data_IF_967902869316
#
_entry.id   IF_967902869316
#
_cell.length_a   1.000
_cell.length_b   1.000
_cell.length_c   1.000
_cell.angle_alpha   90.00
_cell.angle_beta   90.00
_cell.angle_gamma   90.00
#
_symmetry.space_group_name_H-M   'P 1'
#
loop_
_entity.id
_entity.type
_entity.pdbx_description
1 polymer ?
#
# COMPACT_ATOMS: atom_id res chain seq x y z
N UNK A 1 -54.78 34.73 -22.56
CA UNK A 1 -53.93 34.02 -21.31
C UNK A 1 -53.32 32.91 -21.59
N UNK A 2 -51.80 32.44 -21.57
CA UNK A 2 -50.69 32.65 -21.41
C UNK A 2 -49.97 32.45 -22.37
N UNK A 3 -49.58 33.74 -23.47
CA UNK A 3 -47.65 33.58 -23.65
C UNK A 3 -46.81 33.94 -22.34
N UNK A 4 -46.63 33.34 -21.65
CA UNK A 4 -45.18 33.61 -21.56
C UNK A 4 -44.71 32.50 -20.59
N UNK A 5 -43.29 31.89 -20.76
CA UNK A 5 -42.98 30.98 -20.03
C UNK A 5 -41.77 30.03 -20.84
N UNK A 6 -41.50 30.06 -21.81
CA UNK A 6 -40.25 29.64 -23.10
C UNK A 6 -39.06 30.72 -22.72
N UNK A 7 -38.93 31.24 -21.47
CA UNK A 7 -37.59 32.43 -21.44
C UNK A 7 -36.74 32.51 -20.33
N UNK A 8 -37.38 31.54 -19.35
CA UNK A 8 -36.68 31.39 -18.08
C UNK A 8 -35.50 29.99 -18.04
N UNK A 9 -34.67 29.70 -18.87
CA UNK A 9 -33.98 28.56 -18.56
C UNK A 9 -32.30 28.79 -19.12
N UNK A 10 -32.22 29.99 -19.89
CA UNK A 10 -31.35 30.76 -20.75
C UNK A 10 -29.65 31.28 -20.05
N UNK A 11 -30.09 32.04 -19.17
CA UNK A 11 -29.93 33.23 -18.14
C UNK A 11 -28.78 33.32 -16.91
N UNK A 12 -28.96 31.18 -16.60
CA UNK A 12 -28.12 31.09 -15.18
C UNK A 12 -27.11 30.17 -15.40
N UNK A 13 -26.84 29.88 -16.58
CA UNK A 13 -25.46 29.04 -16.60
C UNK A 13 -24.15 29.81 -17.63
N UNK A 14 -24.16 31.31 -17.64
CA UNK A 14 -22.87 32.03 -18.27
C UNK A 14 -22.51 32.65 -17.64
N UNK A 15 -21.82 32.57 -16.12
CA UNK A 15 -21.34 33.39 -15.33
C UNK A 15 -20.17 32.68 -14.34
N UNK A 16 -20.18 31.37 -14.71
CA UNK A 16 -19.23 30.65 -13.61
C UNK A 16 -17.87 29.69 -14.55
N UNK A 17 -18.41 30.11 -15.84
CA UNK A 17 -17.27 29.54 -17.22
C UNK A 17 -17.12 30.49 -18.05
N UNK A 18 -15.87 31.45 -17.46
CA UNK A 18 -15.02 32.63 -17.74
C UNK A 18 -13.25 32.25 -17.24
N UNK A 19 -12.53 31.99 -17.63
CA UNK A 19 -10.97 31.41 -17.18
C UNK A 19 -10.97 30.38 -17.11
N UNK A 20 -10.82 29.36 -17.96
CA UNK A 20 -10.18 28.42 -18.15
C UNK A 20 -9.91 28.05 -19.21
N UNK A 21 -9.22 29.02 -20.70
CA UNK A 21 -8.71 28.58 -21.61
C UNK A 21 -7.64 26.95 -21.44
N UNK A 22 -8.36 26.09 -21.72
CA UNK A 22 -7.69 24.99 -22.02
C UNK A 22 -6.66 24.87 -23.31
N UNK A 23 -5.23 25.65 -23.02
CA UNK A 23 -4.45 25.57 -24.14
C UNK A 23 -3.48 24.38 -24.11
N UNK A 24 -3.62 24.07 -25.12
CA UNK A 24 -3.55 23.15 -26.17
C UNK A 24 -1.76 23.66 -26.62
N UNK A 25 -1.27 23.61 -25.86
CA UNK A 25 0.34 24.59 -25.99
C UNK A 25 1.14 23.38 -25.34
N UNK A 26 2.34 23.00 -26.31
CA UNK A 26 3.49 22.52 -25.80
C UNK A 26 3.96 22.74 -24.39
N UNK A 27 3.64 23.60 -23.55
CA UNK A 27 4.23 24.19 -22.66
C UNK A 27 3.58 23.18 -21.40
N UNK A 28 2.61 22.81 -21.29
CA UNK A 28 1.90 22.20 -20.52
C UNK A 28 2.93 20.41 -20.26
N UNK A 29 2.92 20.11 -21.43
CA UNK A 29 4.13 18.73 -21.19
C UNK A 29 5.76 19.40 -20.95
N UNK A 30 5.98 20.66 -21.51
CA UNK A 30 7.38 21.04 -20.49
C UNK A 30 7.37 20.96 -19.22
N UNK A 31 6.52 21.41 -19.00
CA UNK A 31 6.77 21.58 -17.28
C UNK A 31 6.37 19.73 -16.34
N UNK A 32 5.57 19.39 -16.87
CA UNK A 32 5.66 17.65 -16.23
C UNK A 32 6.88 17.31 -16.53
N UNK A 33 7.78 17.68 -17.87
CA UNK A 33 8.89 16.88 -18.29
C UNK A 33 9.87 17.30 -17.52
N UNK A 34 9.97 18.98 -17.30
CA UNK A 34 10.85 19.46 -16.40
C UNK A 34 11.14 19.29 -14.48
N UNK A 35 9.53 18.69 -14.28
CA UNK A 35 9.59 18.03 -13.23
C UNK A 35 10.23 16.79 -12.85
N UNK A 36 9.44 15.92 -14.22
CA UNK A 36 10.22 14.58 -13.80
C UNK A 36 11.64 14.24 -14.19
N UNK A 37 12.45 15.80 -15.15
CA UNK A 37 13.96 15.78 -15.29
C UNK A 37 14.86 15.80 -13.89
N UNK A 38 14.06 17.14 -13.32
CA UNK A 38 14.35 17.62 -12.13
C UNK A 38 14.31 16.53 -10.61
N UNK A 39 13.53 15.35 -10.92
CA UNK A 39 13.39 14.67 -9.96
C UNK A 39 14.08 13.34 -10.18
N UNK A 40 14.85 13.44 -11.47
CA UNK A 40 15.77 12.19 -12.16
C UNK A 40 17.32 12.75 -11.85
N UNK A 41 17.65 14.09 -11.14
CA UNK A 41 18.88 14.42 -11.74
C UNK A 41 19.83 14.07 -10.00
N UNK A 42 18.41 13.65 -8.82
CA UNK A 42 19.04 13.30 -7.38
C UNK A 42 18.62 12.31 -7.01
N UNK A 43 18.03 11.21 -7.75
CA UNK A 43 17.62 9.83 -7.71
C UNK A 43 18.77 9.26 -7.73
N UNK A 44 19.33 8.86 -6.77
CA UNK A 44 20.49 7.68 -6.96
C UNK A 44 19.67 6.23 -7.01
N UNK A 45 20.59 5.49 -8.10
CA UNK A 45 19.97 4.07 -8.36
C UNK A 45 20.06 3.41 -7.46
N UNK A 46 18.61 2.42 -7.03
CA UNK A 46 18.61 1.51 -6.36
C UNK A 46 17.90 0.31 -6.39
N UNK A 47 18.07 -0.68 -5.71
CA UNK A 47 17.56 -1.69 -6.32
C UNK A 47 16.35 -2.00 -5.70
N UNK A 48 15.41 -2.96 -5.71
CA UNK A 48 14.41 -3.13 -4.84
C UNK A 48 14.18 -3.14 -3.57
N UNK A 49 15.20 -3.56 -2.74
CA UNK A 49 14.89 -4.40 -1.77
C UNK A 49 14.92 -2.74 -1.16
N UNK A 50 16.40 -2.26 -1.59
CA UNK A 50 16.60 -1.23 -0.50
C UNK A 50 15.84 0.32 -0.85
N UNK A 51 14.59 0.45 -1.72
CA UNK A 51 13.77 0.96 -2.17
C UNK A 51 12.55 0.93 -1.00
N UNK A 52 12.15 -0.38 -0.88
CA UNK A 52 11.53 -0.62 0.44
C UNK A 52 11.81 -0.61 1.97
N UNK A 53 13.22 -0.54 1.97
CA UNK A 53 13.56 -0.43 3.46
C UNK A 53 13.97 1.22 3.58
N UNK A 54 13.84 1.63 2.66
CA UNK A 54 13.65 3.44 2.73
C UNK A 54 12.41 3.66 2.95
N UNK A 55 11.52 3.52 2.31
CA UNK A 55 9.98 2.83 2.12
C UNK A 55 9.35 3.01 4.08
N UNK A 56 10.05 1.64 4.87
CA UNK A 56 9.85 1.42 5.76
C UNK A 56 10.46 2.59 6.56
N UNK A 57 11.65 2.84 6.00
CA UNK A 57 12.26 4.31 7.15
C UNK A 57 11.48 5.54 7.54
N UNK A 58 11.06 5.77 6.31
CA UNK A 58 10.09 6.51 5.77
C UNK A 58 8.57 6.56 6.85
N UNK A 59 8.12 5.67 6.60
CA UNK A 59 6.84 5.08 7.77
C UNK A 59 7.08 5.22 8.94
N UNK A 60 8.15 4.67 9.71
CA UNK A 60 8.57 4.86 10.81
C UNK A 60 9.21 6.22 11.24
N UNK A 61 9.43 6.77 10.64
CA UNK A 61 9.94 8.34 11.22
C UNK A 61 8.54 8.88 10.96
N UNK A 62 7.92 8.96 9.93
CA UNK A 62 6.65 9.61 9.76
C UNK A 62 5.63 10.16 10.99
N UNK A 63 5.39 8.60 11.21
CA UNK A 63 4.32 8.00 12.50
C UNK A 63 4.69 6.98 13.43
N UNK A 64 4.62 7.68 14.64
CA UNK A 64 5.33 6.99 15.77
C UNK A 64 4.11 5.54 15.87
N UNK A 65 2.98 5.60 15.64
CA UNK A 65 2.24 4.58 15.62
C UNK A 65 2.54 3.25 14.60
N UNK A 66 3.72 3.24 13.85
CA UNK A 66 4.06 2.11 12.86
C UNK A 66 4.66 1.34 13.48
N UNK A 67 4.57 0.03 12.97
CA UNK A 67 4.88 -1.18 13.69
C UNK A 67 5.46 -2.13 12.60
N UNK A 68 6.34 -2.88 12.45
CA UNK A 68 6.86 -3.84 11.22
C UNK A 68 7.24 -4.90 11.85
N UNK A 69 5.96 -6.14 11.93
CA UNK A 69 6.40 -7.50 12.48
C UNK A 69 6.36 -8.26 11.56
N UNK A 70 7.00 -9.75 11.66
CA UNK A 70 7.03 -10.94 11.14
C UNK A 70 8.27 -11.85 11.12
N UNK A 71 8.37 -13.05 10.43
CA UNK A 71 9.15 -13.54 10.76
C UNK A 71 10.65 -12.96 10.06
N UNK A 72 11.37 -13.15 11.62
CA UNK A 72 13.29 -12.79 10.63
C UNK A 72 13.18 -11.33 10.54
N UNK A 73 12.30 -10.45 11.31
CA UNK A 73 12.70 -8.72 10.30
C UNK A 73 13.23 -8.01 11.00
N UNK A 74 13.63 -8.48 12.31
CA UNK A 74 14.36 -7.90 13.10
C UNK A 74 16.21 -7.76 13.25
N UNK A 75 16.29 -8.38 12.58
CA UNK A 75 18.05 -8.90 11.76
C UNK A 75 18.23 -8.33 10.68
N UNK A 76 17.12 -7.34 10.25
CA UNK A 76 17.03 -7.42 8.28
C UNK A 76 15.77 -8.31 7.21
N UNK A 77 15.90 -9.43 8.19
CA UNK A 77 14.50 -10.02 6.99
C UNK A 77 15.45 -10.65 6.45
N UNK A 78 14.94 -11.99 5.63
CA UNK A 78 15.75 -12.63 4.60
C UNK A 78 16.30 -12.52 3.14
N UNK A 79 15.69 -11.29 3.03
CA UNK A 79 15.74 -10.32 1.57
C UNK A 79 16.10 -9.00 2.30
N UNK A 80 16.35 -8.73 3.37
CA UNK A 80 17.20 -7.18 3.78
C UNK A 80 16.66 -6.13 3.33
N UNK A 81 15.57 -6.64 3.44
CA UNK A 81 14.17 -5.58 3.21
C UNK A 81 14.15 -4.76 4.45
N UNK A 82 14.54 -5.17 5.95
CA UNK A 82 14.14 -4.85 7.35
C UNK A 82 15.39 -4.04 7.93
N UNK A 83 16.73 -4.05 7.22
CA UNK A 83 17.71 -4.29 7.59
C UNK A 83 18.20 -2.89 8.50
N UNK A 84 18.68 -2.69 9.77
CA UNK A 84 18.46 -1.28 10.04
C UNK A 84 17.51 -0.87 11.06
N UNK A 85 16.72 -1.31 10.93
CA UNK A 85 15.07 -0.71 10.98
C UNK A 85 15.07 -1.02 13.08
N UNK A 86 15.49 -2.24 13.15
CA UNK A 86 15.23 -2.44 14.69
C UNK A 86 16.31 -1.70 15.36
N UNK A 87 17.41 -1.36 14.92
CA UNK A 87 18.67 -0.74 15.66
C UNK A 87 17.97 0.57 16.13
N UNK A 88 16.99 1.17 14.99
CA UNK A 88 17.31 2.82 14.51
C UNK A 88 16.00 2.97 15.80
N UNK A 89 15.22 2.55 15.60
CA UNK A 89 13.82 2.69 15.94
C UNK A 89 13.21 1.72 17.17
N UNK A 90 13.67 0.63 17.42
CA UNK A 90 14.09 -0.13 18.61
C UNK A 90 13.20 -0.93 18.41
N UNK A 91 13.77 -2.23 19.04
CA UNK A 91 12.84 -3.23 19.28
C UNK A 91 11.21 -3.47 19.76
N UNK A 92 10.67 -2.25 20.01
CA UNK A 92 9.65 -2.63 20.48
C UNK A 92 8.63 -2.26 19.10
N UNK A 93 9.35 -1.18 18.20
CA UNK A 93 8.76 -0.94 17.04
C UNK A 93 8.76 -2.10 15.69
N UNK A 94 10.01 -2.85 15.80
CA UNK A 94 10.18 -3.72 14.77
C UNK A 94 10.30 -4.95 15.57
N UNK A 95 10.26 -5.52 15.25
CA UNK A 95 9.92 -7.26 16.35
C UNK A 95 9.57 -8.07 15.59
N UNK A 96 9.99 -9.73 15.80
CA UNK A 96 9.87 -10.92 15.22
C UNK A 96 9.06 -11.44 15.94
N UNK A 97 7.96 -11.99 15.13
CA UNK A 97 6.90 -13.17 15.61
C UNK A 97 7.42 -14.32 15.90
N UNK A 98 6.53 -14.93 16.47
CA UNK A 98 6.42 -16.79 16.27
C UNK A 98 5.93 -17.16 15.00
N UNK A 99 6.21 -18.42 14.46
CA UNK A 99 6.57 -18.61 13.07
C UNK A 99 4.92 -19.08 12.58
N UNK A 100 4.18 -18.12 12.37
CA UNK A 100 2.79 -18.53 12.49
C UNK A 100 1.85 -17.49 11.48
N UNK A 101 2.07 -17.59 10.29
CA UNK A 101 1.42 -16.59 9.17
C UNK A 101 -0.14 -16.32 9.72
N UNK A 102 -1.21 -17.06 10.14
CA UNK A 102 -2.28 -17.03 10.81
C UNK A 102 -2.23 -16.13 11.95
N UNK A 103 -1.17 -15.96 12.62
CA UNK A 103 -1.13 -15.20 13.82
C UNK A 103 -0.51 -13.47 13.91
N UNK A 104 0.58 -13.36 12.78
CA UNK A 104 1.04 -12.40 12.33
C UNK A 104 0.05 -11.83 11.44
N UNK A 105 -0.84 -12.00 10.57
CA UNK A 105 -1.75 -11.39 10.12
C UNK A 105 -2.61 -11.04 11.00
N UNK A 106 -3.58 -11.84 12.18
CA UNK A 106 -4.73 -11.76 13.10
C UNK A 106 -4.63 -10.73 14.31
N UNK A 107 -2.97 -10.79 14.56
CA UNK A 107 -2.12 -9.93 15.33
C UNK A 107 -1.95 -8.63 14.63
N UNK A 108 -2.01 -8.56 13.65
CA UNK A 108 -1.86 -6.98 12.44
C UNK A 108 -3.17 -6.76 12.49
N UNK A 109 -3.99 -7.18 12.31
CA UNK A 109 -5.83 -6.76 12.09
C UNK A 109 -6.26 -6.05 13.17
N UNK A 110 -6.09 -6.52 14.42
CA UNK A 110 -6.00 -6.02 16.44
C UNK A 110 -5.11 -4.95 15.94
N UNK A 111 -4.19 -4.90 15.88
CA UNK A 111 -2.74 -3.92 16.02
C UNK A 111 -3.51 -2.18 15.39
N UNK A 112 -3.83 -2.19 13.92
CA UNK A 112 -4.90 -1.94 13.04
C UNK A 112 -5.98 -0.82 13.81
N UNK A 113 -6.81 -2.08 14.37
CA UNK A 113 -8.14 -1.70 14.82
C UNK A 113 -8.00 -0.69 16.32
N UNK A 114 -6.66 -0.63 16.80
CA UNK A 114 -6.33 0.67 17.89
C UNK A 114 -5.52 1.51 16.88
N UNK A 115 -6.00 1.85 15.86
CA UNK A 115 -5.23 3.07 15.27
C UNK A 115 -3.79 3.11 14.83
N UNK A 116 -3.40 1.95 15.11
CA UNK A 116 -2.08 1.84 14.64
C UNK A 116 -1.74 1.62 13.12
N UNK A 117 -0.44 1.89 12.64
CA UNK A 117 0.24 0.98 11.32
C UNK A 117 0.71 -0.02 11.25
N UNK A 118 0.05 -1.02 11.28
CA UNK A 118 0.58 -2.39 11.23
C UNK A 118 1.13 -2.57 9.81
N UNK A 119 2.17 -2.72 9.57
CA UNK A 119 3.07 -3.44 8.36
C UNK A 119 3.64 -5.07 8.96
N UNK A 120 2.92 -5.88 8.41
CA UNK A 120 2.89 -6.93 8.82
C UNK A 120 4.12 -8.03 7.27
N UNK A 121 5.40 -8.14 7.56
CA UNK A 121 5.46 -9.26 6.72
C UNK A 121 5.46 -10.44 6.56
N UNK A 122 4.67 -11.59 5.70
CA UNK A 122 5.10 -12.57 5.22
C UNK A 122 6.18 -13.50 4.76
N UNK A 123 6.57 -13.81 4.81
CA UNK A 123 7.72 -14.68 4.13
C UNK A 123 8.53 -14.54 3.25
N UNK A 124 7.49 -15.16 2.17
CA UNK A 124 7.06 -15.84 0.89
C UNK A 124 5.71 -16.04 0.58
N UNK A 125 4.95 -15.11 -0.62
CA UNK A 125 3.64 -15.33 -0.94
C UNK A 125 3.14 -16.68 -1.18
N UNK A 126 4.00 -17.93 -1.06
CA UNK A 126 3.74 -19.33 -1.12
C UNK A 126 2.99 -19.53 0.28
N UNK A 127 3.75 -19.00 1.64
CA UNK A 127 2.97 -18.78 2.89
C UNK A 127 2.09 -17.88 3.39
N UNK A 128 1.52 -17.59 2.20
CA UNK A 128 0.12 -16.57 2.61
C UNK A 128 -1.16 -17.28 2.78
N UNK A 129 -1.12 -18.50 2.33
CA UNK A 129 -2.53 -19.10 2.86
C UNK A 129 -3.07 -19.62 4.00
N UNK A 130 -2.12 -19.87 5.03
CA UNK A 130 -2.25 -20.26 6.53
C UNK A 130 -3.37 -19.20 7.23
N UNK A 131 -2.87 -18.07 6.36
CA UNK A 131 -3.34 -16.37 6.79
C UNK A 131 -4.93 -16.26 6.25
N UNK A 132 -5.60 -16.89 5.31
CA UNK A 132 -6.31 -16.90 3.83
C UNK A 132 -7.68 -16.30 4.82
N UNK A 133 -7.90 -17.39 5.65
CA UNK A 133 -9.33 -16.65 6.53
C UNK A 133 -9.04 -15.66 7.12
N UNK A 134 -8.01 -14.71 8.17
CA UNK A 134 -7.81 -14.09 8.35
C UNK A 134 -7.80 -12.45 7.60
N UNK A 135 -7.54 -12.66 6.38
CA UNK A 135 -7.51 -11.85 5.07
C UNK A 135 -8.70 -11.75 4.45
N UNK A 136 -9.41 -13.00 4.41
CA UNK A 136 -10.91 -12.65 3.56
C UNK A 136 -11.59 -12.60 4.43
N UNK A 137 -12.10 -12.95 5.38
CA UNK A 137 -13.30 -13.11 6.55
C UNK A 137 -13.41 -11.62 7.26
N UNK A 138 -11.67 -11.86 8.00
CA UNK A 138 -11.98 -10.22 9.30
C UNK A 138 -11.44 -9.40 8.52
N UNK A 139 -10.50 -9.58 8.02
CA UNK A 139 -9.65 -7.69 7.29
C UNK A 139 -10.43 -7.65 6.40
N UNK A 140 -10.83 -8.24 5.37
CA UNK A 140 -11.47 -7.55 4.27
C UNK A 140 -13.27 -6.87 4.51
N UNK A 141 -13.69 -7.63 5.70
CA UNK A 141 -14.83 -7.63 5.48
C UNK A 141 -15.07 -6.63 7.26
N UNK A 142 -14.01 -6.39 7.59
CA UNK A 142 -13.79 -5.69 9.21
C UNK A 142 -14.74 -4.54 8.95
N UNK A 143 -14.30 -3.45 7.89
CA UNK A 143 -15.18 -2.33 8.24
C UNK A 143 -16.35 -1.99 8.08
N UNK A 144 -17.17 -3.47 6.40
CA UNK A 144 -17.69 -3.19 6.69
C UNK A 144 -19.45 -4.10 7.74
N UNK A 145 -18.90 -4.79 8.58
CA UNK A 145 -19.02 -5.81 9.36
C UNK A 145 -19.91 -4.70 10.54
N UNK A 146 -18.86 -3.77 10.80
CA UNK A 146 -19.07 -2.55 11.77
C UNK A 146 -19.84 -1.75 11.72
N UNK A 147 -20.92 -1.61 10.48
CA UNK A 147 -21.23 -0.23 10.19
C UNK A 147 -20.46 1.33 10.10
N UNK A 148 -18.80 0.84 9.76
CA UNK A 148 -17.69 1.54 10.07
C UNK A 148 -17.43 2.03 10.91
N UNK A 149 -17.85 1.70 12.26
CA UNK A 149 -17.43 1.73 13.68
C UNK A 149 -16.07 1.10 14.14
N UNK A 150 -15.57 0.19 12.96
CA UNK A 150 -14.46 -0.21 13.89
C UNK A 150 -13.45 -0.29 12.54
N UNK A 151 -12.62 -0.16 12.37
CA UNK A 151 -11.45 -0.27 10.83
C UNK A 151 -9.93 -0.87 11.20
N UNK A 152 -9.17 -1.94 10.20
CA UNK A 152 -8.29 -2.26 10.08
C UNK A 152 -7.34 -1.73 9.06
N UNK A 153 -7.80 -0.30 8.47
CA UNK A 153 -7.25 0.31 7.50
C UNK A 153 -6.20 0.84 7.57
N UNK A 154 -5.68 0.97 8.54
CA UNK A 154 -3.84 0.64 9.27
C UNK A 154 -2.84 -0.22 9.08
N UNK A 155 -3.23 -1.45 8.23
CA UNK A 155 -2.76 -2.84 7.93
C UNK A 155 -2.02 -2.90 6.66
N UNK A 156 -1.39 -2.97 6.33
CA UNK A 156 -0.85 -3.21 5.62
C UNK A 156 0.50 -4.31 5.55
N UNK A 157 0.00 -5.34 4.40
CA UNK A 157 0.54 -7.47 4.05
C UNK A 157 1.79 -6.78 3.25
N UNK A 158 2.86 -7.16 3.51
CA UNK A 158 4.18 -7.26 2.00
C UNK A 158 4.46 -8.44 2.28
N UNK A 159 4.75 -9.26 0.86
CA UNK A 159 4.99 -10.60 0.79
C UNK A 159 5.81 -10.09 -0.46
N UNK A 160 7.00 -10.99 -0.71
CA UNK A 160 7.91 -11.25 -1.60
C UNK A 160 6.98 -12.49 -2.54
N UNK A 161 7.11 -11.91 -4.22
CA UNK A 161 6.05 -12.76 -4.85
C UNK A 161 6.47 -12.96 -6.39
N UNK A 162 6.21 -13.89 -6.50
CA UNK A 162 6.44 -13.93 -8.20
C UNK A 162 7.93 -15.32 -8.62
N UNK A 163 8.42 -15.52 -9.86
CA UNK A 163 8.92 -16.45 -10.23
C UNK A 163 10.80 -16.14 -9.93
N UNK A 164 11.88 -16.71 -9.20
CA UNK A 164 12.43 -16.36 -9.41
C UNK A 164 13.91 -17.49 -9.97
N UNK A 165 13.30 -17.99 -11.04
CA UNK A 165 14.13 -19.21 -11.29
C UNK A 165 14.38 -20.25 -10.88
N UNK A 166 14.88 -20.34 -9.86
CA UNK A 166 15.07 -21.42 -9.25
C UNK A 166 14.29 -22.19 -7.63
N UNK A 167 13.08 -21.63 -7.45
CA UNK A 167 12.38 -21.28 -5.96
C UNK A 167 11.50 -22.62 -6.39
N UNK A 168 11.30 -23.72 -7.54
CA UNK A 168 10.56 -24.12 -6.95
C UNK A 168 9.06 -24.03 -6.90
N UNK A 169 7.80 -24.87 -6.21
CA UNK A 169 6.91 -25.10 -5.63
C UNK A 169 6.07 -24.05 -5.06
N UNK A 170 7.17 -23.76 -3.97
CA UNK A 170 6.90 -22.97 -2.50
C UNK A 170 7.57 -21.53 -2.23
N UNK A 171 8.58 -21.28 -2.99
CA UNK A 171 9.04 -19.88 -3.55
C UNK A 171 8.94 -19.42 -4.67
N UNK A 172 7.80 -19.47 -5.56
CA UNK A 172 7.35 -19.02 -7.21
C UNK A 172 6.46 -18.45 -7.19
N UNK A 173 5.32 -18.84 -6.34
CA UNK A 173 3.67 -18.42 -6.63
C UNK A 173 3.57 -17.01 -6.39
N UNK A 174 2.60 -16.92 -7.83
CA UNK A 174 1.59 -15.42 -7.66
C UNK A 174 0.39 -16.00 -7.69
N UNK A 175 -0.09 -15.71 -6.36
CA UNK A 175 -1.10 -15.75 -5.40
C UNK A 175 -2.27 -15.04 -5.65
N UNK A 176 -2.12 -13.71 -6.45
CA UNK A 176 -3.01 -12.52 -6.55
C UNK A 176 -4.26 -12.39 -6.99
N UNK A 177 -4.42 -13.80 -7.91
CA UNK A 177 -5.86 -14.10 -8.42
C UNK A 177 -6.90 -14.12 -7.21
N UNK A 178 -5.87 -15.29 -6.35
CA UNK A 178 -7.35 -15.30 -4.92
C UNK A 178 -7.60 -14.74 -3.87
N UNK A 179 -6.89 -13.38 -4.49
CA UNK A 179 -7.05 -11.90 -3.14
C UNK A 179 -8.07 -10.99 -3.95
N UNK A 180 -8.06 -10.95 -5.79
CA UNK A 180 -8.73 -10.20 -6.47
C UNK A 180 -9.84 -10.53 -6.39
N UNK A 181 -10.39 -11.72 -5.94
CA UNK A 181 -11.60 -11.66 -5.72
C UNK A 181 -12.86 -11.32 -4.24
N UNK A 182 -11.66 -11.00 -3.52
CA UNK A 182 -12.38 -10.41 -2.49
C UNK A 182 -12.32 -8.98 -2.46
N UNK A 183 -13.57 -8.37 -1.77
CA UNK A 183 -13.83 -6.92 -2.11
C UNK A 183 -13.61 -6.86 -0.39
N UNK A 184 -13.21 -5.35 -0.45
CA UNK A 184 -12.49 -4.76 0.87
C UNK A 184 -11.17 -4.95 1.21
N UNK A 185 -10.36 -5.46 0.68
CA UNK A 185 -8.74 -5.49 0.52
C UNK A 185 -8.52 -4.99 -1.12
N UNK A 186 -7.13 -4.48 -1.38
CA UNK A 186 -6.13 -3.72 -2.14
C UNK A 186 -5.06 -4.85 -2.18
N UNK A 187 -5.34 -5.02 -3.40
CA UNK A 187 -3.84 -6.10 -4.21
C UNK A 187 -3.33 -4.89 -4.63
N UNK A 188 -1.68 -4.81 -4.38
CA UNK A 188 -0.66 -4.25 -5.22
C UNK A 188 0.61 -4.79 -5.87
N UNK A 189 0.42 -4.87 -7.14
CA UNK A 189 1.87 -5.95 -7.37
C UNK A 189 3.11 -4.95 -7.51
N UNK A 190 4.07 -4.74 -7.03
CA UNK A 190 5.10 -3.90 -7.24
C UNK A 190 6.12 -4.67 -8.46
N UNK A 191 6.76 -4.15 -9.66
CA UNK A 191 7.16 -4.64 -10.39
C UNK A 191 8.32 -3.61 -10.84
N UNK A 192 10.00 -3.91 -10.49
CA UNK A 192 10.47 -3.12 -11.02
C UNK A 192 10.45 -2.96 -12.85
N UNK A 193 10.93 -1.70 -12.91
CA UNK A 193 11.34 -1.18 -14.40
C UNK A 193 12.84 -1.63 -14.44
N UNK A 194 13.09 -2.90 -15.17
CA UNK A 194 14.32 -3.12 -16.04
C UNK A 194 14.91 -1.70 -17.20
#
# INVERSE_FOLDING_TARGET
MATSLRRCGRRLVSSVFNNREFSTTCQGNKVIQQQHEQLQETGKSLNLCSAINQALHIALETDPRSYVFGEDVSFGGVFRCTTGLAEKFGKKRVFNTPLCEQGIVGFGIGLAAMDNRAIAEIQFADYIFPAFDQIVNEAAKFRYRSGNQFNCGGLTIRTPYGAVGHGGHYHSQSPEAFFCHVPGIKVCLLIPRS
#
